data_IF_366397884226
#
_entry.id   IF_366397884226
#
_cell.length_a   1.000
_cell.length_b   1.000
_cell.length_c   1.000
_cell.angle_alpha   90.00
_cell.angle_beta   90.00
_cell.angle_gamma   90.00
#
_symmetry.space_group_name_H-M   'P 1'
#
loop_
_entity.id
_entity.type
_entity.pdbx_description
1 polymer ?
#
# COMPACT_ATOMS: atom_id res chain seq x y z
N UNK A 1 16.10 1.82 -11.09
CA UNK A 1 14.93 2.49 -10.37
C UNK A 1 13.75 1.91 -10.48
N UNK A 2 13.10 0.92 -9.53
CA UNK A 2 11.36 0.42 -9.71
C UNK A 2 11.14 1.15 -8.73
N UNK A 3 9.42 1.78 -9.27
CA UNK A 3 8.48 2.31 -8.99
C UNK A 3 7.42 1.24 -8.85
N UNK A 4 6.78 1.56 -7.51
CA UNK A 4 5.15 1.11 -7.91
C UNK A 4 4.05 1.88 -7.35
N UNK A 5 2.53 2.14 -7.84
CA UNK A 5 2.27 2.85 -7.16
C UNK A 5 0.85 2.65 -7.48
N UNK A 6 0.32 2.11 -5.97
CA UNK A 6 -1.34 1.43 -5.36
C UNK A 6 -1.19 0.10 -6.45
N UNK A 7 -0.39 -0.69 -6.75
CA UNK A 7 -0.35 -1.83 -7.30
C UNK A 7 0.18 -2.87 -6.21
N UNK A 8 1.09 -2.95 -5.58
CA UNK A 8 1.15 -4.24 -4.62
C UNK A 8 0.48 -4.59 -4.10
N UNK A 9 -0.40 -4.21 -3.38
CA UNK A 9 -2.28 -4.86 -2.66
C UNK A 9 -2.53 -5.67 -3.15
N UNK A 10 -2.34 -5.55 -4.72
CA UNK A 10 -3.34 -6.72 -5.42
C UNK A 10 -2.48 -8.22 -5.77
N UNK A 11 -0.62 -7.51 -5.43
CA UNK A 11 0.04 -9.05 -5.40
C UNK A 11 -1.15 -10.23 -4.84
N UNK A 12 -0.95 -11.53 -5.42
CA UNK A 12 -1.70 -12.49 -4.76
C UNK A 12 -0.59 -12.89 -3.66
N UNK A 13 0.66 -12.93 -4.04
CA UNK A 13 1.52 -13.25 -2.67
C UNK A 13 2.90 -11.99 -2.83
N UNK A 14 2.37 -11.07 -1.77
CA UNK A 14 3.17 -9.79 -1.46
C UNK A 14 4.62 -10.44 -1.82
N UNK A 15 5.06 -11.12 -0.35
CA UNK A 15 7.08 -11.61 -0.11
C UNK A 15 6.92 -11.89 -2.13
N UNK A 16 6.48 -13.03 -2.66
CA UNK A 16 6.93 -13.43 -3.70
C UNK A 16 7.10 -11.91 -4.90
N UNK A 17 6.21 -10.89 -4.71
CA UNK A 17 6.06 -10.13 -5.82
C UNK A 17 7.22 -8.89 -5.46
N UNK A 18 7.33 -8.76 -4.14
CA UNK A 18 8.44 -7.79 -3.95
C UNK A 18 9.73 -8.52 -4.08
N UNK A 19 9.97 -9.86 -4.06
CA UNK A 19 11.21 -10.74 -4.64
C UNK A 19 11.55 -10.81 -5.60
N UNK A 20 10.33 -10.76 -6.56
CA UNK A 20 10.67 -10.64 -7.85
C UNK A 20 11.28 -9.27 -8.59
N UNK A 21 10.48 -8.28 -7.58
CA UNK A 21 10.59 -7.07 -8.10
C UNK A 21 12.12 -6.63 -7.59
N UNK A 22 12.97 -7.11 -6.69
CA UNK A 22 14.32 -7.23 -6.04
C UNK A 22 15.08 -7.69 -6.77
N UNK A 23 14.32 -8.87 -7.73
CA UNK A 23 15.94 -9.53 -8.43
C UNK A 23 16.08 -9.02 -10.14
N UNK A 24 14.73 -7.97 -10.31
CA UNK A 24 15.07 -7.44 -11.88
C UNK A 24 15.64 -5.96 -11.03
N UNK A 25 15.83 -5.33 -9.95
CA UNK A 25 16.46 -4.51 -9.62
C UNK A 25 17.79 -4.52 -9.69
N UNK A 26 19.06 -3.19 -10.27
CA UNK A 26 19.69 -3.34 -10.49
C UNK A 26 20.42 -3.06 -8.76
N UNK A 27 21.61 -4.01 -8.76
CA UNK A 27 22.60 -3.29 -7.39
C UNK A 27 22.60 -2.31 -7.51
N UNK A 28 23.05 -1.29 -5.92
CA UNK A 28 22.55 -0.24 -5.68
C UNK A 28 21.51 0.24 -6.06
N UNK A 29 20.51 0.28 -7.10
CA UNK A 29 19.33 0.75 -7.31
C UNK A 29 18.09 0.85 -6.57
N UNK A 30 17.26 1.57 -6.37
CA UNK A 30 16.15 1.98 -5.74
C UNK A 30 14.75 1.15 -5.80
N UNK A 31 14.11 0.88 -5.09
CA UNK A 31 12.76 0.36 -5.51
C UNK A 31 12.10 1.80 -4.28
N UNK A 32 10.91 2.29 -4.86
CA UNK A 32 10.19 3.05 -4.73
C UNK A 32 8.58 2.78 -4.53
N UNK A 33 7.98 2.21 -3.09
CA UNK A 33 6.71 1.92 -3.38
C UNK A 33 5.70 2.94 -2.66
N UNK A 34 4.55 3.47 -3.29
CA UNK A 34 3.55 4.10 -2.81
C UNK A 34 2.42 3.21 -2.53
N UNK A 35 1.65 3.33 -1.97
CA UNK A 35 0.50 2.23 -1.02
C UNK A 35 -0.23 3.00 0.07
N UNK A 36 -1.57 2.60 -0.16
CA UNK A 36 -2.65 3.24 0.61
C UNK A 36 -2.07 2.66 1.95
N UNK A 37 -2.64 3.22 3.16
CA UNK A 37 -1.85 2.61 4.40
C UNK A 37 -3.27 3.24 5.12
N UNK A 38 -2.92 2.58 6.48
CA UNK A 38 -4.12 2.68 7.64
C UNK A 38 -3.74 4.06 8.67
N UNK A 39 -4.36 5.28 8.69
CA UNK A 39 -4.60 6.50 9.46
C UNK A 39 -4.53 5.93 11.03
N UNK A 40 -3.34 7.28 11.98
CA UNK A 40 -2.96 6.48 12.96
C UNK A 40 -3.48 7.02 13.61
N UNK A 41 -3.33 8.26 13.11
CA UNK A 41 -4.71 9.14 14.46
C UNK A 41 -6.36 9.00 14.67
N UNK A 42 -6.15 8.98 16.03
CA UNK A 42 -7.78 8.39 16.53
C UNK A 42 -8.79 9.08 15.30
N UNK A 43 -8.82 10.52 15.46
CA UNK A 43 -10.16 11.27 14.54
C UNK A 43 -10.24 10.97 13.15
N UNK A 44 -8.79 11.23 12.63
CA UNK A 44 -8.58 10.46 11.23
C UNK A 44 -8.78 9.23 11.20
N UNK A 45 -8.38 8.50 11.73
CA UNK A 45 -9.10 6.93 11.54
C UNK A 45 -10.13 6.83 11.23
N UNK A 46 -10.94 6.90 12.39
CA UNK A 46 -12.89 7.25 12.43
C UNK A 46 -13.25 7.67 11.04
N UNK A 47 -12.64 8.88 11.03
CA UNK A 47 -12.98 9.66 9.37
C UNK A 47 -13.10 8.61 8.36
N UNK A 48 -11.90 8.30 8.17
CA UNK A 48 -11.57 8.07 6.91
C UNK A 48 -11.89 6.16 7.11
N UNK A 49 -12.30 5.59 7.93
CA UNK A 49 -12.93 4.03 8.00
C UNK A 49 -14.53 4.48 7.89
N UNK A 50 -15.46 5.47 7.98
CA UNK A 50 -16.32 6.13 7.98
C UNK A 50 -17.00 6.68 6.60
N UNK A 51 -16.00 7.14 5.83
CA UNK A 51 -15.71 7.50 4.63
C UNK A 51 -15.52 6.34 3.83
N UNK A 52 -14.33 5.30 3.75
CA UNK A 52 -14.67 4.29 3.70
C UNK A 52 -15.58 3.42 3.36
N UNK A 53 -15.72 2.92 3.95
CA UNK A 53 -17.10 2.31 4.41
C UNK A 53 -18.49 2.16 3.90
N UNK A 54 -18.80 3.48 4.64
CA UNK A 54 -20.22 4.01 4.09
C UNK A 54 -20.57 5.01 3.30
N UNK A 55 -19.38 6.06 2.81
CA UNK A 55 -19.75 6.69 2.00
C UNK A 55 -19.33 6.47 0.38
N UNK A 56 -18.15 5.62 0.36
CA UNK A 56 -17.45 5.74 -0.85
C UNK A 56 -18.37 4.39 -1.71
N UNK A 57 -18.63 3.78 -0.83
CA UNK A 57 -19.54 2.32 -1.88
C UNK A 57 -21.33 2.82 -2.71
N UNK A 58 -21.41 4.20 -1.42
CA UNK A 58 -22.93 4.82 -1.66
C UNK A 58 -22.58 5.86 -3.39
N UNK A 59 -21.49 6.17 -2.98
CA UNK A 59 -21.04 7.38 -4.64
C UNK A 59 -20.29 6.24 -5.72
N UNK A 60 -19.83 4.86 -5.61
CA UNK A 60 -19.80 3.99 -6.53
C UNK A 60 -20.90 3.61 -7.01
N UNK A 61 -22.56 3.42 -5.96
CA UNK A 61 -23.41 2.64 -6.63
C UNK A 61 -24.44 3.85 -7.97
N UNK A 62 -24.16 5.15 -6.85
CA UNK A 62 -24.67 6.24 -7.82
C UNK A 62 -24.34 6.36 -8.91
N UNK A 63 -22.63 6.53 -9.64
CA UNK A 63 -22.06 6.68 -10.66
C UNK A 63 -21.54 5.43 -11.44
N UNK A 64 -21.80 4.44 -11.07
CA UNK A 64 -21.15 3.14 -11.62
C UNK A 64 -22.24 2.27 -11.41
N UNK A 65 -22.60 1.19 -12.60
CA UNK A 65 -23.36 0.13 -12.44
C UNK A 65 -22.92 -1.02 -11.41
N UNK A 66 -21.56 -1.31 -11.48
CA UNK A 66 -20.53 -2.10 -10.76
C UNK A 66 -19.83 -1.62 -9.54
N UNK A 67 -20.63 -1.61 -8.36
CA UNK A 67 -19.20 -0.82 -7.38
C UNK A 67 -19.09 -1.75 -6.38
N UNK A 68 -18.25 -3.02 -6.89
CA UNK A 68 -17.26 -3.75 -6.53
C UNK A 68 -16.13 -3.59 -6.45
N UNK A 69 -15.46 -2.67 -6.76
CA UNK A 69 -14.17 -1.81 -6.99
C UNK A 69 -14.59 -0.77 -5.54
N UNK A 70 -15.51 0.09 -5.39
CA UNK A 70 -15.05 0.97 -4.52
C UNK A 70 -15.47 0.02 -2.73
N UNK A 71 -16.45 -0.83 -2.97
CA UNK A 71 -16.30 -2.01 -2.05
C UNK A 71 -15.29 -2.82 -1.41
N UNK A 72 -14.05 -3.04 -2.23
CA UNK A 72 -12.91 -3.89 -2.77
C UNK A 72 -11.95 -3.06 -1.76
N UNK A 73 -11.96 -1.83 -2.53
CA UNK A 73 -10.71 -0.52 -2.24
C UNK A 73 -10.48 -0.65 -0.33
N UNK A 74 -11.95 -0.59 0.51
CA UNK A 74 -11.50 -0.05 1.84
C UNK A 74 -10.78 -1.68 2.17
N UNK A 75 -11.49 -2.85 1.84
CA UNK A 75 -11.12 -3.85 2.41
C UNK A 75 -9.91 -4.49 2.39
N UNK A 76 -8.89 -4.49 1.06
CA UNK A 76 -7.96 -4.39 0.48
C UNK A 76 -6.79 -3.68 1.20
N UNK A 77 -7.26 -2.34 1.64
CA UNK A 77 -6.27 -1.58 2.43
C UNK A 77 -6.18 -1.62 3.78
N UNK A 78 -7.43 -2.45 4.49
CA UNK A 78 -7.10 -2.65 5.99
C UNK A 78 -6.68 -3.99 6.03
N UNK A 79 -6.62 -4.93 4.50
CA UNK A 79 -5.72 -6.08 4.99
C UNK A 79 -4.37 -6.15 5.05
N UNK A 80 -4.33 -5.22 3.78
CA UNK A 80 -2.51 -4.88 3.62
C UNK A 80 -1.63 -4.21 4.39
N UNK A 81 -0.68 -4.93 4.72
CA UNK A 81 0.55 -4.67 5.89
C UNK A 81 1.15 -3.32 5.93
N UNK A 82 1.28 -2.81 6.49
CA UNK A 82 1.26 -1.51 6.48
C UNK A 82 2.35 -0.69 7.38
N UNK A 83 3.34 0.47 7.51
CA UNK A 83 4.13 0.74 7.83
C UNK A 83 5.31 -0.11 8.30
N UNK A 84 5.68 -0.83 9.61
CA UNK A 84 6.62 -1.36 9.98
C UNK A 84 6.38 -2.89 9.21
N UNK A 85 4.85 -2.96 9.67
CA UNK A 85 5.04 -4.59 8.82
C UNK A 85 5.60 -5.15 7.37
N UNK A 86 4.98 -3.92 6.65
CA UNK A 86 5.61 -3.24 5.02
C UNK A 86 6.81 -4.12 5.34
N UNK A 87 7.46 -3.17 5.92
CA UNK A 87 8.79 -3.39 6.00
C UNK A 87 9.45 -4.44 6.08
N UNK A 88 8.73 -5.13 7.08
CA UNK A 88 10.03 -6.54 7.61
C UNK A 88 9.75 -7.23 6.33
N UNK A 89 8.35 -7.22 5.91
CA UNK A 89 8.35 -7.62 4.42
C UNK A 89 9.36 -7.71 3.48
N UNK A 90 9.00 -6.05 3.39
CA UNK A 90 10.22 -5.24 1.69
C UNK A 90 11.78 -5.83 2.33
N UNK A 91 11.94 -5.87 3.71
CA UNK A 91 14.09 -6.25 3.96
C UNK A 91 13.84 -8.54 4.01
N UNK A 92 12.39 -9.12 3.90
CA UNK A 92 12.39 -10.21 3.65
C UNK A 92 12.92 -10.76 2.48
N UNK A 93 12.29 -9.83 1.11
CA UNK A 93 12.47 -10.13 0.00
C UNK A 93 13.90 -9.41 -0.79
N UNK A 94 14.55 -8.72 0.36
CA UNK A 94 16.15 -8.52 -0.88
C UNK A 94 16.26 -7.08 -0.04
N UNK A 95 15.07 -6.31 0.08
CA UNK A 95 15.72 -4.58 -0.04
C UNK A 95 16.77 -4.29 1.41
N UNK A 96 17.68 -3.63 1.54
CA UNK A 96 18.61 -2.93 2.20
C UNK A 96 18.02 -1.49 2.70
N UNK A 97 18.24 -0.99 3.84
CA UNK A 97 18.21 0.52 4.54
C UNK A 97 16.11 0.83 3.73
N UNK A 98 15.63 0.00 4.45
CA UNK A 98 14.23 0.43 4.32
C UNK A 98 13.37 1.55 4.64
N UNK A 99 13.03 2.50 4.70
CA UNK A 99 11.90 3.17 5.44
C UNK A 99 10.52 3.64 4.92
N UNK A 100 9.86 3.71 5.71
CA UNK A 100 8.60 4.13 5.08
C UNK A 100 8.07 5.82 5.58
N UNK A 101 7.75 6.34 4.98
CA UNK A 101 7.15 7.97 5.20
C UNK A 101 5.20 8.31 4.83
N UNK A 102 4.84 8.23 5.95
CA UNK A 102 3.57 8.31 5.44
C UNK A 102 3.19 10.01 5.38
N UNK A 103 2.05 10.15 4.62
CA UNK A 103 0.77 11.00 4.07
C UNK A 103 -0.06 11.33 3.98
N UNK A 104 -0.57 12.56 4.00
CA UNK A 104 -1.59 13.04 4.03
C UNK A 104 -2.48 12.10 5.30
N UNK A 105 -1.67 12.50 6.62
CA UNK A 105 -2.12 11.90 7.80
C UNK A 105 -2.13 10.28 7.54
N UNK A 106 -1.18 9.67 7.11
CA UNK A 106 -1.20 8.26 6.92
C UNK A 106 -2.44 7.88 6.36
N UNK A 107 -3.02 8.37 5.31
CA UNK A 107 -3.71 7.89 4.21
C UNK A 107 -3.01 6.70 3.08
N UNK A 108 -1.74 7.34 2.80
CA UNK A 108 -0.79 6.87 1.86
C UNK A 108 0.80 6.71 2.84
N UNK A 109 1.19 5.81 2.18
CA UNK A 109 2.90 5.86 2.73
C UNK A 109 3.69 5.12 1.39
N UNK A 110 4.77 5.99 1.92
CA UNK A 110 5.69 5.97 1.01
C UNK A 110 7.25 4.65 1.19
N UNK A 111 7.48 3.40 0.59
CA UNK A 111 8.01 3.10 1.19
C UNK A 111 9.55 3.14 0.07
N UNK A 112 10.74 2.98 0.55
CA UNK A 112 11.91 3.18 0.18
C UNK A 112 12.85 1.66 0.68
N UNK A 113 13.40 1.67 -0.53
CA UNK A 113 14.67 0.22 -0.58
C UNK A 113 15.42 0.29 -1.32
N UNK A 114 16.63 0.18 -1.03
CA UNK A 114 17.49 -0.27 -1.66
C UNK A 114 18.13 -1.93 -1.95
N UNK A 115 18.69 -1.84 -3.22
CA UNK A 115 19.09 -3.32 -4.13
C UNK A 115 20.90 -3.24 -3.15
N UNK A 116 21.05 -4.52 -2.33
CA UNK A 116 22.12 -4.54 -2.66
C UNK A 116 23.42 -4.92 -3.49
#
# INVERSE_FOLDING_TARGET
TVIVSFGVRNFENLLKGLTDMCRVTKPGGTCLVIEFSNPKGYIFKHLYWFYSTKILPVIGRIFSKDNSAYTYLPESVKAFPDGNNFLEIFEKAGYTETSATPLTFGICSVYIGKKP
#
